data_IF_498511016672
#
_entry.id   IF_498511016672
#
_cell.length_a   1.000
_cell.length_b   1.000
_cell.length_c   1.000
_cell.angle_alpha   90.00
_cell.angle_beta   90.00
_cell.angle_gamma   90.00
#
_symmetry.space_group_name_H-M   'P 1'
#
loop_
_entity.id
_entity.type
_entity.pdbx_description
1 polymer ?
#
# COMPACT_ATOMS: atom_id res chain seq x y z
N UNK A 1 11.01 -25.81 7.10
CA UNK A 1 10.94 -25.27 5.93
C UNK A 1 9.50 -25.73 4.83
N UNK A 2 9.16 -24.89 4.42
CA UNK A 2 7.68 -25.00 3.89
C UNK A 2 7.98 -25.08 2.57
N UNK A 3 7.22 -26.00 1.96
CA UNK A 3 7.22 -26.86 0.59
C UNK A 3 6.47 -25.75 -0.72
N UNK A 4 6.40 -25.83 -1.35
CA UNK A 4 6.10 -24.59 -2.54
C UNK A 4 5.01 -24.22 -2.52
N UNK A 5 4.19 -25.30 -2.40
CA UNK A 5 1.39 -25.07 -1.99
C UNK A 5 2.31 -24.50 -0.58
N UNK A 6 2.67 -24.69 0.74
CA UNK A 6 2.61 -24.10 1.74
C UNK A 6 2.80 -22.99 1.35
N UNK A 7 4.16 -22.70 0.84
CA UNK A 7 4.55 -21.13 0.46
C UNK A 7 3.24 -20.32 -0.28
N UNK A 8 3.09 -20.73 -1.31
CA UNK A 8 2.23 -20.19 -1.80
C UNK A 8 0.85 -20.00 -1.28
N UNK A 9 0.15 -21.01 -0.86
CA UNK A 9 -0.97 -21.06 -0.06
C UNK A 9 -0.65 -20.03 1.05
N UNK A 10 0.08 -19.12 1.72
CA UNK A 10 0.41 -18.45 2.74
C UNK A 10 0.30 -17.20 1.46
N UNK A 11 1.57 -17.08 0.74
CA UNK A 11 1.44 -15.53 0.23
C UNK A 11 0.38 -15.42 -0.48
N UNK A 12 -0.17 -15.99 -1.20
CA UNK A 12 -1.60 -15.79 -1.65
C UNK A 12 -3.11 -15.58 -0.70
N UNK A 13 -2.78 -16.13 0.35
CA UNK A 13 -3.48 -15.62 1.48
C UNK A 13 -3.50 -14.42 2.08
N UNK A 14 -1.87 -14.07 2.35
CA UNK A 14 -1.60 -12.55 2.67
C UNK A 14 -2.00 -11.93 1.98
N UNK A 15 -2.49 -11.91 0.60
CA UNK A 15 -2.59 -10.53 -0.39
C UNK A 15 -3.78 -10.70 -0.44
N UNK A 16 -4.91 -11.81 -0.69
CA UNK A 16 -5.90 -11.88 -0.35
C UNK A 16 -6.42 -11.55 1.28
N UNK A 17 -5.84 -11.70 2.06
CA UNK A 17 -6.36 -11.14 3.54
C UNK A 17 -6.11 -9.40 3.40
N UNK A 18 -5.20 -8.71 2.76
CA UNK A 18 -4.76 -7.28 2.48
C UNK A 18 -6.32 -6.80 2.12
N UNK A 19 -6.39 -7.34 0.57
CA UNK A 19 -7.87 -6.79 -0.15
C UNK A 19 -8.61 -6.78 0.60
N UNK A 20 -8.77 -7.86 0.92
CA UNK A 20 -10.26 -8.05 1.80
C UNK A 20 -10.35 -6.65 3.56
N UNK A 21 -8.75 -6.47 4.02
CA UNK A 21 -8.90 -5.65 5.24
C UNK A 21 -9.49 -4.38 4.97
N UNK A 22 -8.10 -3.81 3.46
CA UNK A 22 -8.50 -2.55 3.08
C UNK A 22 -9.90 -2.16 2.40
N UNK A 23 -11.02 -3.28 1.85
CA UNK A 23 -11.97 -3.33 1.33
C UNK A 23 -13.00 -3.05 2.49
N UNK A 24 -12.90 -3.69 3.31
CA UNK A 24 -13.55 -3.84 4.82
C UNK A 24 -13.52 -2.44 5.83
N UNK A 25 -12.30 -2.01 5.44
CA UNK A 25 -11.76 -0.54 6.60
C UNK A 25 -12.08 0.62 6.07
N UNK A 26 -11.62 0.60 4.66
CA UNK A 26 -11.97 1.80 4.16
C UNK A 26 -13.25 3.10 4.25
N UNK A 27 -14.00 2.45 3.98
CA UNK A 27 -15.02 2.87 4.13
C UNK A 27 -15.81 3.44 5.95
N UNK A 28 -14.89 2.99 7.07
CA UNK A 28 -14.74 3.06 8.29
C UNK A 28 -13.85 4.45 8.63
N UNK A 29 -12.81 4.38 7.59
CA UNK A 29 -11.53 5.31 7.88
C UNK A 29 -12.00 6.73 7.65
N UNK A 30 -11.52 7.71 8.49
CA UNK A 30 -11.86 9.07 8.58
C UNK A 30 -10.73 9.74 8.71
N UNK A 31 -10.72 10.76 8.62
CA UNK A 31 -9.77 11.37 8.09
C UNK A 31 -8.97 12.34 9.67
N UNK A 32 -9.67 12.78 10.09
CA UNK A 32 -9.47 12.92 11.73
C UNK A 32 -9.14 11.90 12.95
N UNK A 33 -9.75 10.38 12.69
CA UNK A 33 -10.21 9.80 13.71
C UNK A 33 -11.50 9.89 14.03
N UNK A 34 -11.75 9.01 14.94
CA UNK A 34 -13.25 9.00 15.61
C UNK A 34 -12.89 8.75 17.78
N UNK A 35 -13.26 9.21 18.36
CA UNK A 35 -13.47 8.89 19.99
C UNK A 35 -13.76 7.69 20.28
N UNK A 36 -14.96 7.31 19.58
CA UNK A 36 -15.51 6.09 19.79
C UNK A 36 -14.65 4.91 18.71
N UNK A 37 -14.87 3.28 19.46
CA UNK A 37 -14.11 2.43 18.30
C UNK A 37 -15.31 2.08 17.48
N UNK A 38 -14.72 1.76 16.19
CA UNK A 38 -15.69 1.33 15.26
C UNK A 38 -16.69 -0.18 15.97
N UNK A 39 -18.14 -0.03 15.82
CA UNK A 39 -18.82 -1.11 16.17
C UNK A 39 -19.17 -1.73 14.72
N UNK A 40 -18.67 -2.73 14.07
CA UNK A 40 -18.72 -3.42 13.34
C UNK A 40 -19.13 -5.11 13.25
N UNK A 41 -20.59 -4.77 13.30
CA UNK A 41 -20.82 -6.29 13.46
C UNK A 41 -21.27 -7.15 12.01
N UNK A 42 -21.46 -6.40 10.93
CA UNK A 42 -22.27 -7.08 9.58
C UNK A 42 -21.74 -5.54 8.68
N UNK A 43 -21.48 -6.40 7.44
CA UNK A 43 -20.93 -5.34 6.18
C UNK A 43 -22.02 -5.52 5.48
N UNK A 44 -23.06 -4.73 4.94
CA UNK A 44 -24.43 -5.04 4.23
C UNK A 44 -23.94 -5.18 2.84
N UNK A 45 -22.79 -4.65 1.95
CA UNK A 45 -22.57 -4.50 0.38
C UNK A 45 -21.18 -4.61 0.47
N UNK A 46 -20.31 -5.72 -0.01
CA UNK A 46 -19.22 -6.07 -0.75
C UNK A 46 -19.31 -5.30 -1.52
N UNK A 47 -18.43 -4.28 -2.01
CA UNK A 47 -18.47 -4.04 -3.37
C UNK A 47 -17.41 -5.17 -4.56
N UNK A 48 -17.95 -5.82 -5.66
CA UNK A 48 -17.02 -6.36 -6.53
C UNK A 48 -15.66 -5.65 -6.69
N UNK A 49 -15.03 -6.84 -6.48
CA UNK A 49 -12.94 -5.95 -6.90
C UNK A 49 -11.85 -5.28 -5.85
N UNK A 50 -13.06 -5.35 -4.72
CA UNK A 50 -12.63 -4.60 -3.48
C UNK A 50 -12.20 -3.04 -3.67
N UNK A 51 -11.86 -2.25 -2.25
CA UNK A 51 -11.87 -0.64 -3.02
C UNK A 51 -10.17 -0.43 -2.82
N UNK A 52 -10.12 0.40 -3.82
CA UNK A 52 -8.96 1.12 -3.53
C UNK A 52 -8.25 1.73 -3.07
N UNK A 53 -7.05 1.49 -2.01
CA UNK A 53 -6.47 1.80 -0.82
C UNK A 53 -5.00 1.94 -1.10
N UNK A 54 -4.36 2.37 -0.40
CA UNK A 54 -2.46 3.07 -0.40
C UNK A 54 -2.33 1.21 0.39
N UNK A 55 -2.94 1.01 1.20
CA UNK A 55 -2.61 -0.16 2.01
C UNK A 55 -2.14 -1.75 0.77
N UNK A 56 -2.50 -1.49 0.00
CA UNK A 56 -2.53 -2.72 -1.14
C UNK A 56 -2.12 -2.03 -2.15
N UNK A 57 -2.01 -0.76 -2.56
CA UNK A 57 -1.65 -0.31 -3.62
C UNK A 57 0.02 -0.27 -3.55
N UNK A 58 0.71 0.51 -2.90
CA UNK A 58 1.80 0.96 -2.17
C UNK A 58 2.34 -0.91 -2.68
N UNK A 59 1.97 -1.93 -2.24
CA UNK A 59 2.86 -2.98 -2.17
C UNK A 59 2.48 -3.83 -4.15
N UNK A 60 1.75 -3.30 -4.56
CA UNK A 60 1.68 -3.68 -5.42
C UNK A 60 2.78 -3.05 -6.75
N UNK A 61 2.96 -2.07 -6.30
CA UNK A 61 3.88 -0.88 -6.56
C UNK A 61 5.12 -1.69 -6.31
N UNK A 62 5.60 -1.68 -5.48
CA UNK A 62 6.96 -2.42 -4.89
C UNK A 62 7.34 -3.64 -5.97
N UNK A 63 6.13 -4.76 -5.77
CA UNK A 63 5.68 -6.08 -6.44
C UNK A 63 6.40 -5.64 -8.02
N UNK A 64 6.04 -4.27 -8.67
CA UNK A 64 6.21 -4.31 -10.39
C UNK A 64 7.40 -3.52 -9.91
N UNK A 65 8.31 -3.27 -9.12
CA UNK A 65 9.27 -2.62 -9.10
C UNK A 65 10.50 -3.79 -8.97
N UNK A 66 9.94 -4.50 -8.41
CA UNK A 66 10.93 -6.11 -8.70
C UNK A 66 11.11 -6.67 -9.40
N UNK A 67 9.71 -6.84 -9.90
CA UNK A 67 9.33 -7.48 -11.57
C UNK A 67 10.42 -6.71 -12.86
N UNK A 68 10.26 -5.10 -12.70
CA UNK A 68 11.58 -4.68 -13.07
C UNK A 68 12.63 -4.30 -13.06
N UNK A 69 13.16 -3.60 -12.26
CA UNK A 69 14.29 -3.82 -11.42
C UNK A 69 15.15 -4.83 -11.25
N UNK A 70 14.79 -6.40 -10.74
CA UNK A 70 15.01 -7.08 -10.08
C UNK A 70 15.22 -7.24 -8.45
N UNK A 71 15.87 -8.03 -8.11
CA UNK A 71 16.09 -7.89 -6.70
C UNK A 71 16.90 -6.95 -5.78
N UNK A 72 17.96 -6.22 -6.54
CA UNK A 72 18.86 -5.61 -6.13
C UNK A 72 18.35 -3.90 -6.22
N UNK A 73 17.27 -3.59 -5.99
CA UNK A 73 16.95 -2.69 -5.66
C UNK A 73 17.21 -1.42 -5.02
N UNK A 74 16.90 -0.70 -5.21
CA UNK A 74 17.97 0.67 -4.04
C UNK A 74 16.38 1.69 -3.92
N UNK A 75 16.54 2.45 -2.39
CA UNK A 75 15.98 3.50 -2.42
C UNK A 75 15.64 4.58 -3.26
N UNK A 76 16.64 4.86 -4.51
CA UNK A 76 16.30 5.77 -5.40
C UNK A 76 15.62 5.30 -6.41
N UNK A 77 15.15 4.27 -6.84
CA UNK A 77 14.20 3.10 -7.73
C UNK A 77 13.45 3.54 -6.77
N UNK A 78 13.06 2.66 -5.49
CA UNK A 78 11.67 3.30 -4.88
C UNK A 78 10.70 4.38 -4.98
N UNK A 79 12.13 5.53 -5.12
CA UNK A 79 11.38 7.03 -5.22
C UNK A 79 10.75 6.99 -6.87
N UNK A 80 11.50 6.63 -7.21
CA UNK A 80 11.16 7.04 -9.05
C UNK A 80 9.59 6.41 -8.97
N UNK A 81 9.43 5.03 -9.08
CA UNK A 81 8.17 4.58 -8.69
C UNK A 81 7.32 5.36 -7.70
N UNK A 82 7.23 5.77 -6.40
CA UNK A 82 7.16 6.33 -5.67
C UNK A 82 6.21 8.01 -6.47
N UNK A 83 6.72 8.72 -7.32
CA UNK A 83 6.63 10.15 -8.21
C UNK A 83 5.61 9.47 -8.94
N UNK A 84 6.05 8.55 -9.77
CA UNK A 84 5.20 7.59 -10.87
C UNK A 84 4.00 7.22 -10.79
N UNK A 85 3.48 6.37 -9.75
CA UNK A 85 2.70 5.48 -9.68
C UNK A 85 1.56 6.21 -8.74
N UNK A 86 2.26 7.23 -7.53
CA UNK A 86 1.02 7.23 -6.52
C UNK A 86 0.75 9.01 -6.60
N UNK A 87 0.06 8.82 -6.93
CA UNK A 87 -0.95 10.01 -7.18
C UNK A 87 -1.51 11.07 -6.06
N UNK A 88 -1.79 10.72 -4.60
CA UNK A 88 -2.21 10.67 -3.81
C UNK A 88 -0.82 11.52 -3.24
N UNK A 89 -1.48 12.52 -1.80
CA UNK A 89 -0.49 13.59 -0.79
C UNK A 89 -0.65 13.41 0.56
N UNK A 90 -1.69 12.04 1.22
CA UNK A 90 -1.85 12.14 2.34
C UNK A 90 -0.62 12.45 3.71
N UNK A 91 -0.53 13.18 4.24
CA UNK A 91 0.42 13.84 5.63
C UNK A 91 2.08 13.81 5.03
N UNK A 92 2.10 12.88 5.51
CA UNK A 92 4.21 12.52 5.26
C UNK A 92 3.85 12.22 3.56
N UNK A 93 3.48 11.76 3.24
CA UNK A 93 3.71 11.24 1.56
C UNK A 93 3.38 12.17 0.50
N UNK A 94 2.78 13.42 0.99
CA UNK A 94 3.25 14.90 0.23
C UNK A 94 3.79 15.46 0.41
N UNK A 95 4.98 15.55 1.88
CA UNK A 95 6.28 16.33 2.42
C UNK A 95 7.23 15.57 1.56
N UNK A 96 7.39 14.06 1.91
CA UNK A 96 8.40 13.59 0.82
C UNK A 96 8.09 13.93 -0.80
N UNK A 97 7.16 13.58 -1.36
CA UNK A 97 7.15 14.00 -2.60
C UNK A 97 7.76 15.58 -3.34
N UNK A 98 7.30 16.46 -2.14
CA UNK A 98 7.89 17.75 -2.54
C UNK A 98 9.31 18.45 -2.32
N UNK A 99 9.83 17.23 -1.12
CA UNK A 99 11.23 17.03 -1.02
C UNK A 99 12.10 16.56 -2.59
N UNK A 100 11.49 15.18 -3.01
CA UNK A 100 11.60 14.55 -3.97
C UNK A 100 11.67 15.28 -5.56
N UNK A 101 10.77 16.18 -5.53
CA UNK A 101 10.48 17.01 -6.39
C UNK A 101 11.08 18.60 -6.69
N UNK A 102 12.04 18.21 -5.34
CA UNK A 102 12.89 20.15 -5.14
C UNK A 102 14.32 19.17 -5.38
N UNK A 103 14.53 17.55 -5.30
CA UNK A 103 15.68 17.44 -5.62
C UNK A 103 16.52 16.38 -4.16
N UNK A 104 15.87 16.41 -3.35
CA UNK A 104 16.25 15.75 -2.01
C UNK A 104 15.73 14.49 -2.04
N UNK A 105 16.61 13.63 -2.63
CA UNK A 105 16.59 12.20 -2.77
C UNK A 105 16.95 11.40 -1.84
N UNK A 106 16.46 10.08 -1.21
CA UNK A 106 16.44 9.21 -0.48
C UNK A 106 18.28 9.86 -0.42
N UNK A 107 18.73 9.12 1.35
CA UNK A 107 17.78 9.42 2.65
C UNK A 107 17.35 10.37 2.91
N UNK A 108 17.54 11.87 2.60
CA UNK A 108 16.86 12.45 3.37
C UNK A 108 15.61 13.30 2.32
N UNK A 109 14.94 12.66 1.85
CA UNK A 109 13.82 13.50 0.94
C UNK A 109 12.59 13.01 1.88
N UNK A 110 12.65 11.94 3.12
CA UNK A 110 11.50 12.20 4.03
C UNK A 110 10.67 13.50 4.76
#
# INVERSE_FOLDING_TARGET
MLNEKEYYDKVYGCWLGKNAGGTLGTPLESGWGKEEMFDVWWYPKLQEGGLPNDDLELQLIWLQALEDRGLDITARDLAEYWLDCIAYNFDEYGLNKTNLKKGLVPPVSG
#
